data_IF_484605800484
#
_entry.id   IF_484605800484
#
_cell.length_a   1.000
_cell.length_b   1.000
_cell.length_c   1.000
_cell.angle_alpha   90.00
_cell.angle_beta   90.00
_cell.angle_gamma   90.00
#
_symmetry.space_group_name_H-M   'P 1'
#
loop_
_entity.id
_entity.type
_entity.pdbx_description
1 polymer ?
2 branched ?
3 non-polymer ?
4 non-polymer ?
5 water ?
#
# COMPACT_ATOMS: atom_id res chain seq x y z
N UNK A 2 -4.68 1.15 11.29
CA UNK A 2 -5.22 0.00 10.58
C UNK A 2 -4.10 -0.94 10.14
N UNK A 3 -4.45 -2.21 9.87
CA UNK A 3 -3.54 -3.17 9.24
C UNK A 3 -4.30 -4.33 8.56
N UNK A 4 -3.55 -5.17 7.82
CA UNK A 4 -4.17 -6.14 6.94
C UNK A 4 -4.45 -7.41 7.75
N UNK A 5 -5.54 -8.12 7.39
CA UNK A 5 -5.91 -9.40 8.03
C UNK A 5 -5.54 -10.60 7.15
N UNK A 6 -5.94 -10.53 5.89
CA UNK A 6 -5.77 -11.65 4.92
C UNK A 6 -5.73 -11.09 3.49
N UNK A 7 -5.41 -11.97 2.53
CA UNK A 7 -5.54 -11.68 1.09
C UNK A 7 -6.53 -12.64 0.45
N UNK A 8 -7.37 -12.14 -0.47
CA UNK A 8 -8.29 -13.00 -1.25
C UNK A 8 -7.82 -13.11 -2.71
N UNK A 9 -7.99 -14.28 -3.36
CA UNK A 9 -7.50 -14.44 -4.75
C UNK A 9 -8.69 -14.86 -5.60
N UNK A 10 -9.09 -13.97 -6.51
CA UNK A 10 -10.32 -14.10 -7.28
C UNK A 10 -11.48 -14.42 -6.34
N UNK A 11 -11.58 -13.65 -5.24
CA UNK A 11 -12.71 -13.68 -4.30
C UNK A 11 -12.68 -14.88 -3.36
N UNK A 12 -11.50 -15.50 -3.19
CA UNK A 12 -11.28 -16.65 -2.28
C UNK A 12 -10.23 -16.27 -1.22
N UNK A 13 -10.71 -16.16 0.03
CA UNK A 13 -9.91 -15.81 1.19
C UNK A 13 -8.83 -16.88 1.33
N UNK A 14 -7.57 -16.47 1.42
CA UNK A 14 -6.51 -17.43 1.67
C UNK A 14 -6.32 -17.63 3.19
N UNK A 15 -7.14 -17.00 4.03
CA UNK A 15 -7.04 -17.16 5.51
C UNK A 15 -6.03 -16.19 6.15
N UNK A 16 -6.16 -15.94 7.46
CA UNK A 16 -5.29 -15.07 8.23
C UNK A 16 -3.86 -15.24 7.70
N UNK A 17 -3.35 -14.08 7.24
CA UNK A 17 -2.08 -13.87 6.63
C UNK A 17 -1.04 -13.31 7.58
N UNK A 18 -1.47 -12.82 8.76
CA UNK A 18 -0.62 -12.08 9.66
C UNK A 18 0.53 -12.96 10.16
N UNK A 19 1.77 -12.54 9.86
CA UNK A 19 2.99 -13.33 10.11
C UNK A 19 2.96 -14.71 9.43
N UNK A 20 2.18 -14.84 8.36
CA UNK A 20 2.18 -16.03 7.55
C UNK A 20 2.83 -15.67 6.20
N UNK A 21 2.12 -14.82 5.45
CA UNK A 21 2.55 -14.29 4.16
C UNK A 21 2.50 -12.75 4.19
N UNK A 22 2.05 -12.13 5.29
CA UNK A 22 2.08 -10.66 5.43
C UNK A 22 3.17 -10.31 6.47
N UNK A 23 3.94 -9.26 6.23
CA UNK A 23 4.96 -8.80 7.15
C UNK A 23 4.32 -7.86 8.18
N UNK A 24 3.50 -8.46 9.01
CA UNK A 24 2.61 -7.74 9.95
C UNK A 24 3.41 -7.00 11.00
N UNK A 25 3.21 -5.67 11.13
CA UNK A 25 3.89 -4.91 12.14
C UNK A 25 3.20 -5.21 13.47
N UNK A 26 3.89 -5.07 14.63
CA UNK A 26 3.28 -5.37 15.93
C UNK A 26 2.04 -4.54 16.34
N UNK A 27 1.79 -3.39 15.72
CA UNK A 27 0.55 -2.69 16.01
C UNK A 27 0.20 -1.82 14.80
N UNK A 28 -0.81 -0.96 14.97
CA UNK A 28 -1.41 -0.16 13.92
C UNK A 28 -0.80 1.25 13.86
N UNK A 29 0.29 1.51 14.59
CA UNK A 29 0.88 2.83 14.54
C UNK A 29 1.26 3.23 13.11
N UNK A 30 1.13 4.54 12.76
CA UNK A 30 1.54 5.06 11.45
C UNK A 30 3.04 5.33 11.42
N UNK A 31 3.68 5.14 10.26
CA UNK A 31 4.96 5.80 9.87
C UNK A 31 4.69 7.26 9.50
N UNK A 32 5.53 8.19 9.95
CA UNK A 32 5.39 9.62 9.63
C UNK A 32 6.73 10.26 9.19
N UNK A 33 7.87 9.73 9.66
CA UNK A 33 9.18 10.17 9.30
C UNK A 33 9.57 9.58 7.94
N UNK A 34 9.82 10.47 6.98
CA UNK A 34 9.99 10.00 5.56
C UNK A 34 11.37 9.38 5.34
N UNK A 35 12.21 9.53 6.36
CA UNK A 35 13.58 9.01 6.44
C UNK A 35 13.61 7.62 7.11
N UNK A 36 12.49 7.12 7.62
CA UNK A 36 12.54 5.88 8.40
C UNK A 36 12.62 4.69 7.47
N UNK A 37 13.49 3.71 7.76
CA UNK A 37 13.57 2.48 6.97
C UNK A 37 12.23 1.73 6.88
N UNK A 38 11.39 1.94 7.89
CA UNK A 38 10.08 1.34 7.98
C UNK A 38 9.06 1.96 7.00
N UNK A 39 9.37 3.07 6.33
CA UNK A 39 8.36 3.67 5.38
C UNK A 39 7.89 2.64 4.33
N UNK A 40 8.73 1.65 4.05
CA UNK A 40 8.55 0.81 2.88
C UNK A 40 7.66 -0.39 3.21
N UNK A 41 7.99 -1.11 4.29
CA UNK A 41 7.28 -2.37 4.64
C UNK A 41 6.95 -2.43 6.15
N UNK A 42 7.01 -1.26 6.80
CA UNK A 42 6.69 -1.08 8.22
C UNK A 42 7.80 -1.72 9.08
N UNK A 43 7.51 -1.87 10.37
CA UNK A 43 8.46 -1.83 11.42
C UNK A 43 9.20 -3.17 11.48
N UNK A 44 8.53 -4.25 11.04
CA UNK A 44 9.18 -5.55 10.88
C UNK A 44 9.28 -5.92 9.38
N UNK A 45 9.57 -4.93 8.53
CA UNK A 45 9.54 -5.15 7.06
C UNK A 45 10.67 -6.04 6.55
N UNK A 46 11.69 -6.22 7.40
CA UNK A 46 12.93 -6.85 7.00
C UNK A 46 13.01 -8.30 7.45
N UNK A 47 11.95 -8.78 8.09
CA UNK A 47 11.89 -10.11 8.70
C UNK A 47 11.02 -10.98 7.81
N UNK A 48 11.59 -12.04 7.22
CA UNK A 48 10.83 -12.96 6.39
C UNK A 48 9.62 -13.53 7.15
N UNK A 49 8.50 -13.72 6.46
CA UNK A 49 7.47 -14.63 6.92
C UNK A 49 7.58 -15.90 6.08
N UNK A 50 7.09 -17.05 6.54
CA UNK A 50 7.34 -18.31 5.84
C UNK A 50 6.54 -18.60 4.55
N UNK A 51 5.41 -17.93 4.30
CA UNK A 51 4.57 -18.32 3.17
C UNK A 51 4.50 -17.19 2.12
N UNK A 52 4.07 -17.58 0.90
CA UNK A 52 3.75 -16.66 -0.22
C UNK A 52 2.32 -16.92 -0.70
N UNK A 53 1.57 -15.86 -0.95
CA UNK A 53 0.32 -16.02 -1.62
C UNK A 53 0.57 -16.63 -3.00
N UNK A 54 -0.24 -17.62 -3.31
CA UNK A 54 -0.26 -18.20 -4.60
C UNK A 54 -1.28 -17.43 -5.46
N UNK A 55 -0.80 -16.84 -6.58
CA UNK A 55 -1.66 -16.30 -7.61
C UNK A 55 -0.99 -16.45 -8.97
N UNK A 56 -1.83 -16.39 -10.01
CA UNK A 56 -1.41 -16.24 -11.41
C UNK A 56 -1.52 -14.76 -11.81
N UNK A 57 -0.55 -14.33 -12.63
CA UNK A 57 -0.59 -13.07 -13.36
C UNK A 57 -2.01 -12.87 -13.91
N UNK A 58 -2.62 -11.72 -13.67
CA UNK A 58 -3.98 -11.43 -14.21
C UNK A 58 -5.09 -11.61 -13.18
N UNK A 59 -4.81 -12.39 -12.13
CA UNK A 59 -5.70 -12.68 -11.04
C UNK A 59 -6.10 -11.40 -10.32
N UNK A 60 -7.35 -11.34 -9.89
CA UNK A 60 -7.82 -10.25 -9.07
C UNK A 60 -7.49 -10.52 -7.61
N UNK A 61 -6.84 -9.57 -6.94
CA UNK A 61 -6.49 -9.75 -5.49
C UNK A 61 -7.34 -8.81 -4.64
N UNK A 62 -7.68 -9.22 -3.42
CA UNK A 62 -8.34 -8.34 -2.45
C UNK A 62 -7.48 -8.31 -1.19
N UNK A 63 -7.08 -7.10 -0.79
CA UNK A 63 -6.42 -6.88 0.50
C UNK A 63 -7.48 -6.49 1.54
N UNK A 64 -7.50 -7.18 2.68
CA UNK A 64 -8.55 -7.03 3.74
C UNK A 64 -7.87 -6.41 4.98
N UNK A 65 -8.45 -5.28 5.43
CA UNK A 65 -7.88 -4.40 6.47
C UNK A 65 -8.82 -4.47 7.68
N UNK A 66 -8.32 -4.13 8.87
CA UNK A 66 -9.08 -4.09 10.13
C UNK A 66 -8.32 -3.16 11.07
N UNK A 67 -9.00 -2.68 12.14
CA UNK A 67 -8.45 -1.80 13.13
C UNK A 67 -8.03 -2.57 14.41
N UNK A 68 -9.00 -3.14 15.12
CA UNK A 68 -8.73 -3.86 16.37
C UNK A 68 -8.96 -5.37 16.18
N UNK A 69 -10.13 -5.67 15.58
CA UNK A 69 -10.70 -6.99 15.39
C UNK A 69 -11.16 -7.13 13.93
N UNK A 70 -11.09 -8.34 13.40
CA UNK A 70 -11.58 -8.60 12.05
C UNK A 70 -13.04 -8.14 11.98
N UNK A 71 -13.42 -7.43 10.93
CA UNK A 71 -14.82 -7.14 10.63
C UNK A 71 -15.31 -5.92 11.35
N UNK A 72 -14.39 -5.06 11.80
CA UNK A 72 -14.76 -3.91 12.66
C UNK A 72 -14.87 -2.65 11.79
N UNK A 73 -14.58 -1.47 12.34
CA UNK A 73 -14.78 -0.24 11.58
C UNK A 73 -13.61 0.04 10.63
N UNK A 74 -12.53 -0.74 10.71
CA UNK A 74 -11.43 -0.75 9.68
C UNK A 74 -10.38 0.35 9.93
N UNK A 75 -10.82 1.60 9.97
CA UNK A 75 -9.98 2.78 10.15
C UNK A 75 -10.94 3.93 10.39
N UNK A 76 -10.46 4.90 11.15
CA UNK A 76 -11.28 6.06 11.51
C UNK A 76 -11.61 6.90 10.26
N UNK A 77 -12.89 7.19 9.95
CA UNK A 77 -13.28 8.11 8.87
C UNK A 77 -12.60 9.49 8.75
N UNK A 78 -12.03 9.99 9.86
CA UNK A 78 -11.17 11.19 9.80
C UNK A 78 -9.99 10.96 8.84
N UNK A 79 -9.61 9.71 8.63
CA UNK A 79 -8.33 9.41 8.07
C UNK A 79 -8.40 9.39 6.54
N UNK A 80 -8.89 10.47 5.94
CA UNK A 80 -9.11 10.54 4.51
C UNK A 80 -7.77 10.48 3.80
N UNK A 81 -7.78 9.85 2.61
CA UNK A 81 -6.63 9.85 1.75
C UNK A 81 -6.67 8.74 0.70
N UNK A 82 -5.55 8.57 -0.04
CA UNK A 82 -5.48 7.65 -1.19
C UNK A 82 -5.00 6.25 -0.75
N UNK A 83 -5.10 5.29 -1.64
CA UNK A 83 -4.66 3.98 -1.41
C UNK A 83 -3.88 3.57 -2.66
N UNK A 84 -2.59 3.24 -2.49
CA UNK A 84 -1.75 2.89 -3.59
C UNK A 84 -1.22 1.47 -3.39
N UNK A 85 -1.05 0.77 -4.50
CA UNK A 85 -0.54 -0.54 -4.48
C UNK A 85 0.70 -0.61 -5.41
N UNK A 86 1.74 -1.34 -4.95
CA UNK A 86 3.10 -1.37 -5.56
C UNK A 86 3.61 -2.79 -5.69
N UNK A 87 4.62 -2.98 -6.55
CA UNK A 87 5.28 -4.27 -6.71
C UNK A 87 6.79 -4.05 -6.89
N UNK A 88 7.54 -5.07 -6.44
CA UNK A 88 8.99 -5.18 -6.40
C UNK A 88 9.38 -6.65 -6.43
N UNK A 89 10.51 -6.99 -7.06
CA UNK A 89 10.90 -8.39 -7.12
C UNK A 89 11.33 -8.81 -5.70
N UNK A 90 11.13 -10.11 -5.37
CA UNK A 90 11.62 -10.67 -4.15
C UNK A 90 13.10 -11.02 -4.33
N UNK A 91 13.98 -10.08 -4.00
CA UNK A 91 15.43 -10.20 -4.25
C UNK A 91 16.05 -11.30 -3.37
N UNK A 92 15.77 -11.20 -2.07
CA UNK A 92 16.17 -12.13 -1.01
C UNK A 92 15.16 -11.98 0.13
N UNK A 93 15.00 -13.02 0.95
CA UNK A 93 14.14 -12.96 2.13
C UNK A 93 14.35 -11.83 3.15
N UNK A 94 15.59 -11.36 3.30
CA UNK A 94 15.85 -10.34 4.29
C UNK A 94 15.72 -8.95 3.67
N UNK A 95 15.19 -8.87 2.44
CA UNK A 95 14.80 -7.55 1.87
C UNK A 95 13.81 -6.87 2.83
N UNK A 96 13.92 -5.54 2.95
CA UNK A 96 13.06 -4.78 3.78
C UNK A 96 12.27 -3.76 2.94
N UNK A 97 12.52 -3.69 1.61
CA UNK A 97 11.72 -2.81 0.69
C UNK A 97 12.28 -1.39 0.56
N UNK A 98 13.38 -1.08 1.28
CA UNK A 98 14.22 0.11 1.00
C UNK A 98 14.91 -0.05 -0.37
N UNK A 99 15.45 1.07 -0.84
CA UNK A 99 16.20 1.13 -2.09
C UNK A 99 15.31 1.35 -3.31
N UNK A 100 15.92 1.30 -4.49
CA UNK A 100 15.22 1.69 -5.72
C UNK A 100 14.64 0.51 -6.48
N UNK A 101 13.46 0.03 -6.03
CA UNK A 101 13.00 -1.31 -6.44
C UNK A 101 11.51 -1.39 -6.80
N UNK A 102 10.69 -0.37 -6.52
CA UNK A 102 9.22 -0.40 -6.60
C UNK A 102 8.63 0.14 -7.90
N UNK A 103 7.58 -0.56 -8.33
CA UNK A 103 6.72 -0.04 -9.38
C UNK A 103 5.26 0.02 -8.88
N UNK A 104 4.57 1.12 -9.19
CA UNK A 104 3.19 1.32 -8.78
C UNK A 104 2.27 0.58 -9.73
N UNK A 105 1.39 -0.27 -9.21
CA UNK A 105 0.42 -1.02 -10.08
C UNK A 105 -1.07 -0.61 -9.94
N UNK A 106 -1.43 0.15 -8.90
CA UNK A 106 -2.84 0.65 -8.77
C UNK A 106 -2.87 1.87 -7.85
N UNK A 107 -3.79 2.80 -8.12
CA UNK A 107 -4.03 3.92 -7.22
C UNK A 107 -5.49 4.43 -7.33
N UNK A 108 -6.07 4.78 -6.17
CA UNK A 108 -7.23 5.62 -6.06
C UNK A 108 -6.90 6.67 -5.01
N UNK A 109 -7.24 7.93 -5.33
CA UNK A 109 -7.06 9.10 -4.47
C UNK A 109 -8.40 9.75 -4.11
N UNK A 110 -8.62 11.00 -4.57
CA UNK A 110 -9.88 11.76 -4.36
C UNK A 110 -10.71 11.71 -5.65
N UNK A 111 -11.97 11.28 -5.57
CA UNK A 111 -12.87 11.35 -6.69
C UNK A 111 -13.72 12.60 -6.56
N UNK A 112 -13.53 13.59 -7.42
CA UNK A 112 -14.13 14.89 -7.24
C UNK A 112 -15.65 14.84 -7.50
N UNK A 113 -16.11 13.88 -8.33
CA UNK A 113 -17.54 13.77 -8.69
C UNK A 113 -18.34 13.39 -7.44
N UNK A 114 -17.79 12.47 -6.63
CA UNK A 114 -18.42 11.93 -5.43
C UNK A 114 -17.94 12.65 -4.17
N UNK A 115 -16.87 13.42 -4.30
CA UNK A 115 -16.15 13.98 -3.18
C UNK A 115 -15.78 12.89 -2.19
N UNK A 116 -15.34 11.74 -2.70
CA UNK A 116 -15.07 10.56 -1.93
C UNK A 116 -13.58 10.25 -2.06
N UNK A 117 -12.98 9.85 -0.95
CA UNK A 117 -11.63 9.38 -0.91
C UNK A 117 -11.60 7.86 -1.07
N UNK A 118 -10.43 7.31 -1.40
CA UNK A 118 -10.18 5.86 -1.43
C UNK A 118 -10.53 5.25 -0.08
N UNK A 119 -10.13 5.95 0.97
CA UNK A 119 -10.37 5.49 2.33
C UNK A 119 -11.88 5.39 2.63
N UNK A 120 -12.66 6.44 2.32
CA UNK A 120 -14.17 6.39 2.43
C UNK A 120 -14.74 5.16 1.72
N UNK A 121 -14.09 4.70 0.64
CA UNK A 121 -14.55 3.57 -0.12
C UNK A 121 -14.12 2.25 0.55
N UNK A 122 -12.90 2.23 1.06
CA UNK A 122 -12.42 1.10 1.86
C UNK A 122 -13.43 0.81 2.98
N UNK A 123 -13.82 1.87 3.70
CA UNK A 123 -14.73 1.71 4.82
C UNK A 123 -16.03 1.12 4.29
N UNK A 124 -16.71 1.82 3.39
CA UNK A 124 -18.06 1.43 2.92
C UNK A 124 -18.07 0.00 2.36
N UNK A 125 -16.92 -0.49 1.86
CA UNK A 125 -16.79 -1.90 1.38
C UNK A 125 -16.13 -2.84 2.41
N UNK A 126 -16.21 -2.46 3.71
CA UNK A 126 -15.87 -3.33 4.81
C UNK A 126 -14.39 -3.77 4.75
N UNK A 127 -13.46 -2.84 4.51
CA UNK A 127 -12.06 -3.15 4.61
C UNK A 127 -11.51 -3.93 3.43
N UNK A 128 -12.34 -4.26 2.45
CA UNK A 128 -11.92 -4.97 1.23
C UNK A 128 -11.44 -3.99 0.16
N UNK A 129 -10.21 -4.20 -0.33
CA UNK A 129 -9.56 -3.37 -1.38
C UNK A 129 -9.01 -4.24 -2.52
N UNK A 130 -9.58 -4.03 -3.71
CA UNK A 130 -9.38 -4.80 -4.89
C UNK A 130 -8.39 -4.15 -5.85
N UNK A 131 -7.57 -4.99 -6.48
CA UNK A 131 -6.74 -4.65 -7.61
C UNK A 131 -6.33 -5.90 -8.38
N UNK A 132 -5.77 -5.68 -9.58
CA UNK A 132 -5.37 -6.75 -10.51
C UNK A 132 -3.84 -6.93 -10.52
N UNK A 133 -3.39 -8.19 -10.50
CA UNK A 133 -2.01 -8.53 -10.83
C UNK A 133 -1.82 -8.38 -12.34
N UNK A 134 -0.92 -7.51 -12.83
CA UNK A 134 -0.75 -7.34 -14.28
C UNK A 134 -0.55 -8.67 -15.00
N UNK A 135 -1.37 -8.87 -16.03
CA UNK A 135 -1.37 -10.11 -16.76
C UNK A 135 -0.05 -10.31 -17.50
N UNK A 136 0.74 -9.24 -17.66
CA UNK A 136 1.96 -9.36 -18.47
C UNK A 136 3.18 -9.65 -17.58
N UNK A 137 2.94 -9.78 -16.28
CA UNK A 137 3.97 -9.80 -15.32
C UNK A 137 4.75 -11.12 -15.38
N UNK A 138 6.05 -11.02 -15.17
CA UNK A 138 6.88 -12.17 -15.31
C UNK A 138 6.79 -13.08 -14.08
N UNK A 139 6.57 -14.40 -14.30
CA UNK A 139 6.44 -15.38 -13.23
C UNK A 139 7.63 -15.43 -12.25
N UNK A 140 7.31 -15.46 -10.95
CA UNK A 140 8.31 -15.56 -9.91
C UNK A 140 7.78 -14.90 -8.65
N UNK A 141 8.66 -14.77 -7.65
CA UNK A 141 8.31 -14.13 -6.38
C UNK A 141 8.51 -12.60 -6.43
N UNK A 142 7.58 -11.90 -5.79
CA UNK A 142 7.57 -10.46 -5.64
C UNK A 142 7.05 -10.13 -4.24
N UNK A 143 7.33 -8.89 -3.81
CA UNK A 143 6.66 -8.28 -2.70
C UNK A 143 5.62 -7.27 -3.25
N UNK A 144 4.39 -7.37 -2.78
CA UNK A 144 3.37 -6.39 -3.04
C UNK A 144 3.36 -5.46 -1.86
N UNK A 145 3.05 -4.19 -2.10
CA UNK A 145 3.04 -3.22 -1.05
C UNK A 145 1.76 -2.41 -1.22
N UNK A 146 0.97 -2.27 -0.16
CA UNK A 146 -0.21 -1.50 -0.31
C UNK A 146 -0.32 -0.57 0.89
N UNK A 147 -0.76 0.65 0.62
CA UNK A 147 -0.55 1.79 1.47
C UNK A 147 -1.79 2.71 1.52
N UNK A 148 -2.31 2.90 2.74
CA UNK A 148 -3.22 3.95 3.07
C UNK A 148 -2.36 5.09 3.62
N UNK A 149 -2.57 6.30 3.06
CA UNK A 149 -2.04 7.59 3.57
C UNK A 149 -3.22 8.42 4.09
N UNK A 150 -3.14 8.85 5.35
CA UNK A 150 -4.20 9.59 6.01
C UNK A 150 -3.79 11.05 6.24
N UNK A 151 -4.73 11.97 6.00
CA UNK A 151 -4.41 13.41 5.86
C UNK A 151 -5.20 14.25 6.88
N UNK A 152 -5.63 13.64 7.98
CA UNK A 152 -6.32 14.42 9.06
C UNK A 152 -5.39 15.46 9.68
N UNK A 153 -4.04 15.26 9.58
CA UNK A 153 -3.03 16.20 10.13
C UNK A 153 -1.91 16.46 9.11
N UNK A 154 -2.20 16.23 7.82
CA UNK A 154 -1.20 16.50 6.77
C UNK A 154 -1.10 18.00 6.48
N UNK A 155 -1.95 18.80 7.14
CA UNK A 155 -1.95 20.24 6.97
C UNK A 155 -0.74 20.86 7.68
N UNK A 156 0.10 20.02 8.30
CA UNK A 156 1.48 20.37 8.55
C UNK A 156 2.36 19.19 8.14
N UNK A 157 3.68 19.46 8.07
CA UNK A 157 4.66 18.42 7.73
C UNK A 157 5.43 18.03 9.01
N UNK A 158 5.87 16.76 9.06
CA UNK A 158 6.44 16.10 10.24
C UNK A 158 7.72 16.83 10.64
N UNK A 159 8.48 17.24 9.61
CA UNK A 159 9.76 17.93 9.80
C UNK A 159 9.59 19.27 10.53
N UNK A 160 8.43 19.91 10.39
CA UNK A 160 8.15 21.22 11.00
C UNK A 160 7.41 21.04 12.33
N UNK A 161 6.36 20.20 12.32
CA UNK A 161 5.55 19.86 13.51
C UNK A 161 5.52 18.34 13.62
N UNK A 162 6.37 17.74 14.49
CA UNK A 162 6.38 16.30 14.66
C UNK A 162 5.07 15.77 15.26
N UNK A 163 4.23 16.64 15.84
CA UNK A 163 2.95 16.18 16.49
C UNK A 163 1.85 15.96 15.44
N UNK A 164 2.16 16.33 14.20
CA UNK A 164 1.27 16.30 13.07
C UNK A 164 2.00 15.65 11.88
N UNK A 165 1.42 15.80 10.69
CA UNK A 165 1.99 15.28 9.46
C UNK A 165 1.17 14.13 8.89
N UNK A 166 1.48 13.84 7.62
CA UNK A 166 0.84 12.74 6.97
C UNK A 166 1.21 11.43 7.66
N UNK A 167 0.25 10.47 7.70
CA UNK A 167 0.43 9.15 8.27
C UNK A 167 0.39 8.11 7.16
N UNK A 168 1.44 7.27 7.11
CA UNK A 168 1.59 6.17 6.14
C UNK A 168 1.31 4.83 6.84
N UNK A 169 0.49 4.01 6.17
CA UNK A 169 0.15 2.67 6.66
C UNK A 169 0.51 1.65 5.59
N UNK A 170 1.80 1.31 5.45
CA UNK A 170 2.23 0.35 4.43
C UNK A 170 2.16 -1.09 4.93
N UNK A 171 1.68 -2.00 4.07
CA UNK A 171 1.62 -3.46 4.29
C UNK A 171 2.28 -4.18 3.11
N UNK A 172 3.32 -4.97 3.41
CA UNK A 172 4.03 -5.75 2.39
C UNK A 172 3.65 -7.25 2.53
N UNK A 173 3.29 -7.88 1.39
CA UNK A 173 2.81 -9.22 1.27
C UNK A 173 3.72 -10.01 0.33
N UNK A 174 3.98 -11.27 0.68
CA UNK A 174 4.83 -12.12 -0.13
C UNK A 174 3.92 -12.89 -1.08
N UNK A 175 4.26 -12.91 -2.36
CA UNK A 175 3.41 -13.50 -3.37
C UNK A 175 4.30 -14.28 -4.35
N UNK A 176 3.87 -15.51 -4.70
CA UNK A 176 4.57 -16.36 -5.68
C UNK A 176 3.67 -16.38 -6.90
N UNK A 177 4.03 -15.55 -7.89
CA UNK A 177 3.21 -15.31 -9.08
C UNK A 177 3.48 -16.41 -10.10
N UNK A 178 2.47 -17.23 -10.40
CA UNK A 178 2.67 -18.26 -11.39
C UNK A 178 1.76 -17.99 -12.59
N UNK A 179 1.34 -19.09 -13.24
CA UNK A 179 0.69 -19.10 -14.58
C UNK A 179 1.64 -18.61 -15.66
N UNK A 180 1.11 -18.41 -16.88
CA UNK A 180 1.94 -18.01 -18.01
C UNK A 180 2.55 -16.61 -17.78
N UNK A 181 1.77 -15.65 -17.28
CA UNK A 181 2.18 -14.24 -17.27
C UNK A 181 2.73 -13.78 -18.63
N UNK A 182 3.72 -12.87 -18.60
CA UNK A 182 4.40 -12.38 -19.81
C UNK A 182 5.89 -12.16 -19.59
N UNK A 183 6.44 -11.11 -20.22
CA UNK A 183 7.89 -10.72 -20.12
C UNK A 183 8.07 -9.47 -19.24
N UNK A 184 7.00 -8.91 -18.65
CA UNK A 184 7.13 -7.62 -17.92
C UNK A 184 7.90 -7.83 -16.61
N UNK A 185 8.99 -7.07 -16.47
CA UNK A 185 9.62 -6.91 -15.19
C UNK A 185 9.44 -5.48 -14.72
N UNK A 186 8.95 -5.30 -13.48
CA UNK A 186 8.75 -3.97 -12.92
C UNK A 186 10.07 -3.20 -12.85
N UNK A 187 10.07 -2.02 -13.47
CA UNK A 187 11.27 -1.36 -13.81
C UNK A 187 11.19 0.16 -13.49
N UNK A 188 10.19 0.63 -12.74
CA UNK A 188 10.20 2.02 -12.30
C UNK A 188 11.24 2.22 -11.19
N UNK A 189 11.57 1.18 -10.41
CA UNK A 189 12.67 1.29 -9.38
C UNK A 189 12.55 2.56 -8.49
N UNK A 190 11.31 2.91 -8.13
CA UNK A 190 11.05 4.00 -7.19
C UNK A 190 11.54 3.68 -5.77
N UNK A 191 12.07 4.68 -5.06
CA UNK A 191 12.61 4.48 -3.72
C UNK A 191 11.81 5.35 -2.76
N UNK A 192 11.17 4.79 -1.73
CA UNK A 192 10.23 5.64 -0.94
C UNK A 192 10.95 6.74 -0.13
N UNK A 193 12.16 6.49 0.38
CA UNK A 193 12.87 7.45 1.29
C UNK A 193 13.37 8.65 0.48
N UNK A 194 13.76 8.35 -0.78
CA UNK A 194 14.19 9.31 -1.80
C UNK A 194 12.99 10.12 -2.36
N UNK A 195 11.96 9.36 -2.74
CA UNK A 195 10.88 9.80 -3.63
C UNK A 195 9.70 10.45 -2.92
N UNK A 196 9.42 10.11 -1.67
CA UNK A 196 8.44 10.86 -0.90
C UNK A 196 9.21 11.98 -0.22
N UNK A 197 8.79 13.24 -0.42
CA UNK A 197 9.36 14.45 0.19
C UNK A 197 8.29 15.33 0.83
N UNK A 198 8.68 16.06 1.87
CA UNK A 198 7.77 16.94 2.62
C UNK A 198 7.22 18.06 1.71
N UNK A 199 7.90 18.28 0.58
CA UNK A 199 7.63 19.33 -0.40
C UNK A 199 6.58 18.88 -1.45
N UNK A 200 6.35 17.57 -1.52
CA UNK A 200 5.33 16.98 -2.38
C UNK A 200 3.97 17.52 -1.96
N UNK A 201 3.17 18.07 -2.88
CA UNK A 201 1.86 18.61 -2.49
C UNK A 201 0.81 17.53 -2.16
N UNK A 202 1.11 16.27 -2.48
CA UNK A 202 0.32 15.11 -2.07
C UNK A 202 0.66 14.64 -0.66
N UNK A 203 1.52 15.39 0.03
CA UNK A 203 1.96 15.01 1.37
C UNK A 203 1.75 16.21 2.31
N UNK A 204 2.33 17.36 1.95
CA UNK A 204 1.99 18.62 2.50
C UNK A 204 0.65 19.01 1.91
N UNK A 205 -0.43 18.41 2.41
CA UNK A 205 -1.77 18.58 1.84
C UNK A 205 -2.79 18.97 2.92
N UNK A 206 -3.52 20.08 2.68
CA UNK A 206 -4.54 20.63 3.56
C UNK A 206 -5.90 20.17 3.06
N UNK A 207 -6.45 19.16 3.73
CA UNK A 207 -7.75 18.60 3.33
C UNK A 207 -8.91 19.44 3.91
N UNK A 208 -8.60 20.50 4.66
CA UNK A 208 -9.61 21.32 5.34
C UNK A 208 -9.94 22.59 4.57
N UNK A 209 -9.65 22.66 3.27
CA UNK A 209 -10.01 23.77 2.43
C UNK A 209 -10.91 23.26 1.32
N UNK A 210 -11.47 24.19 0.54
CA UNK A 210 -12.22 23.83 -0.65
C UNK A 210 -11.23 23.36 -1.73
N UNK A 211 -10.98 22.06 -1.84
CA UNK A 211 -10.09 21.60 -2.87
C UNK A 211 -10.90 20.76 -3.85
N UNK A 212 -10.36 20.62 -5.05
CA UNK A 212 -11.06 20.04 -6.14
C UNK A 212 -10.37 18.73 -6.55
N UNK A 213 -9.09 18.59 -6.21
CA UNK A 213 -8.36 17.41 -6.62
C UNK A 213 -7.17 17.15 -5.69
N UNK A 214 -6.61 15.94 -5.82
CA UNK A 214 -5.55 15.47 -4.96
C UNK A 214 -4.49 14.82 -5.83
N UNK A 215 -3.25 15.33 -5.80
CA UNK A 215 -2.15 14.78 -6.61
C UNK A 215 -1.47 13.62 -5.88
N UNK A 216 -1.72 12.38 -6.34
CA UNK A 216 -1.17 11.16 -5.64
C UNK A 216 0.34 11.05 -5.85
N UNK A 217 1.10 10.98 -4.75
CA UNK A 217 2.57 10.89 -4.80
C UNK A 217 3.12 9.69 -5.56
N UNK A 218 4.24 9.93 -6.26
CA UNK A 218 4.94 8.90 -7.01
C UNK A 218 4.59 8.93 -8.50
N UNK A 219 5.17 8.00 -9.28
CA UNK A 219 5.01 8.03 -10.72
C UNK A 219 3.60 7.55 -11.04
N UNK A 220 3.18 7.64 -12.31
CA UNK A 220 1.90 7.10 -12.72
C UNK A 220 2.04 5.58 -12.60
N UNK A 221 0.92 4.86 -12.66
CA UNK A 221 0.89 3.45 -12.78
C UNK A 221 1.81 3.03 -13.95
N UNK A 222 2.62 2.03 -13.60
CA UNK A 222 3.46 1.30 -14.46
C UNK A 222 2.68 0.97 -15.75
N UNK A 223 3.30 1.29 -16.88
CA UNK A 223 2.63 1.17 -18.19
C UNK A 223 2.62 -0.28 -18.63
N UNK A 224 3.27 -1.17 -17.85
CA UNK A 224 3.11 -2.64 -17.89
C UNK A 224 3.90 -3.22 -19.09
#
# INVERSE_FOLDING_TARGET
XTRMFSVWVNGVDQGDGQNVYIRTPPNTDPIKDLASPALACNVKGGEPVPQFVSASAGDKLTFEWYRVKRGDDIIDPSHSGPITTWIAAFTSPTMDGTGPVWSKIHEEGYDASTKSWAVDKLIANKGMWDFTLPSQLKPGKYMLRQEIVAHHESDATFDKNPKRGAQFYPSCVQVDVKGVGGDAVPDQAFDFNKGYKYSDPGIAFDMYTDFDSYPIPGPPVWDAQDEGCCFIDGVDTTSVKEVVKQIICVLK
#
